data_IF_036298528185
#
_entry.id   IF_036298528185
#
_cell.length_a   1.000
_cell.length_b   1.000
_cell.length_c   1.000
_cell.angle_alpha   90.00
_cell.angle_beta   90.00
_cell.angle_gamma   90.00
#
_symmetry.space_group_name_H-M   'P 1'
#
loop_
_entity.id
_entity.type
_entity.pdbx_description
1 polymer ?
#
# COMPACT_ATOMS: atom_id res chain seq x y z
N UNK A 1 7.06 18.14 -14.99
CA UNK A 1 6.50 16.70 -14.58
C UNK A 1 5.42 17.01 -15.07
N UNK A 2 4.43 15.59 -15.96
CA UNK A 2 3.08 15.37 -15.78
C UNK A 2 2.45 15.34 -15.14
N UNK A 3 1.03 15.99 -15.23
CA UNK A 3 -0.42 16.49 -14.40
C UNK A 3 -0.31 14.78 -13.81
N UNK A 4 -0.33 13.67 -14.59
CA UNK A 4 -0.79 12.49 -14.38
C UNK A 4 0.51 11.88 -13.53
N UNK A 5 1.53 11.95 -13.66
CA UNK A 5 2.42 11.82 -12.36
C UNK A 5 2.14 12.25 -11.07
N UNK A 6 1.85 13.39 -10.89
CA UNK A 6 1.75 14.45 -9.78
C UNK A 6 0.37 13.80 -9.28
N UNK A 7 -0.71 13.87 -10.00
CA UNK A 7 -1.99 12.71 -9.47
C UNK A 7 -1.61 11.24 -8.64
N UNK A 8 -0.64 10.58 -9.66
CA UNK A 8 0.12 9.59 -8.77
C UNK A 8 0.32 9.46 -7.51
N UNK A 9 1.66 10.33 -7.57
CA UNK A 9 2.08 10.34 -6.01
C UNK A 9 0.95 10.75 -5.03
N UNK A 10 -0.19 11.72 -5.56
CA UNK A 10 -0.82 11.92 -4.66
C UNK A 10 -1.53 11.13 -4.04
N UNK A 11 -2.25 9.87 -5.04
CA UNK A 11 -3.03 8.86 -4.94
C UNK A 11 -2.34 8.04 -3.40
N UNK A 12 -0.69 7.48 -4.12
CA UNK A 12 -0.27 6.84 -2.85
C UNK A 12 -0.21 7.24 -1.95
N UNK A 13 -0.30 8.42 -1.29
CA UNK A 13 -0.38 9.24 -0.52
C UNK A 13 -1.63 9.34 0.05
N UNK A 14 -2.58 9.56 -0.76
CA UNK A 14 -3.76 9.54 -0.30
C UNK A 14 -4.26 7.53 -0.08
N UNK A 15 -3.37 6.74 -0.19
CA UNK A 15 -3.79 5.23 -0.23
C UNK A 15 -3.05 5.08 1.19
N UNK A 16 -1.87 5.40 1.31
CA UNK A 16 -0.97 5.50 2.79
C UNK A 16 -1.59 6.26 4.19
N UNK A 17 -2.50 7.34 3.72
CA UNK A 17 -3.39 7.42 5.03
C UNK A 17 -4.61 7.13 5.12
N UNK A 18 -5.40 6.16 3.71
CA UNK A 18 -6.46 5.32 4.54
C UNK A 18 -5.76 4.56 4.96
N UNK A 19 -4.60 3.72 4.57
CA UNK A 19 -4.07 2.61 5.49
C UNK A 19 -3.94 2.89 6.68
N UNK A 20 -3.37 4.84 7.25
CA UNK A 20 -3.47 5.19 8.44
C UNK A 20 -4.88 5.19 9.75
N UNK A 21 -5.55 5.21 8.61
CA UNK A 21 -7.01 5.12 9.09
C UNK A 21 -7.94 4.06 9.43
N UNK A 22 -7.01 3.33 8.57
CA UNK A 22 -8.15 1.83 8.67
C UNK A 22 -9.40 2.25 7.70
N UNK A 23 -9.07 2.81 6.65
CA UNK A 23 -10.46 3.53 5.95
C UNK A 23 -10.46 2.92 5.07
N UNK A 24 -10.96 1.41 4.85
CA UNK A 24 -12.34 0.77 4.14
C UNK A 24 -12.98 1.08 3.11
N UNK A 25 -13.31 1.86 3.15
CA UNK A 25 -14.08 2.49 2.13
C UNK A 25 -13.39 3.10 0.91
N UNK A 26 -12.70 3.74 1.10
CA UNK A 26 -11.40 4.65 0.29
C UNK A 26 -10.56 3.26 -0.05
N UNK A 27 -10.10 2.77 0.83
CA UNK A 27 -9.05 1.30 0.07
C UNK A 27 -9.80 0.23 -0.39
N UNK A 28 -11.38 0.03 -0.38
CA UNK A 28 -12.33 -0.33 -1.09
C UNK A 28 -12.29 0.07 -2.43
N UNK A 29 -12.74 1.44 -3.23
CA UNK A 29 -12.64 2.10 -4.04
C UNK A 29 -11.54 1.98 -4.95
N UNK A 30 -10.18 2.08 -4.44
CA UNK A 30 -9.03 2.43 -4.44
C UNK A 30 -8.54 0.75 -5.80
N UNK A 31 -8.82 0.23 -4.86
CA UNK A 31 -7.89 -1.30 -5.13
C UNK A 31 -8.88 -2.24 -6.44
N UNK A 32 -8.41 -2.67 -7.47
CA UNK A 32 -8.96 -3.69 -8.30
C UNK A 32 -9.37 -4.74 -7.88
N UNK A 33 -10.19 -5.36 -8.19
CA UNK A 33 -11.13 -6.63 -7.95
C UNK A 33 -9.79 -7.47 -7.64
N UNK A 34 -8.94 -7.08 -8.48
CA UNK A 34 -8.01 -8.70 -8.83
C UNK A 34 -6.63 -8.33 -8.09
N UNK A 35 -6.45 -7.08 -7.36
CA UNK A 35 -5.77 -6.90 -6.75
C UNK A 35 -4.80 -7.85 -5.50
N UNK A 36 -3.82 -7.99 -6.22
CA UNK A 36 -2.87 -8.74 -4.86
C UNK A 36 -1.65 -8.25 -4.04
N UNK A 37 -1.57 -8.09 -2.69
CA UNK A 37 -0.59 -7.62 -1.40
C UNK A 37 0.40 -8.03 -1.64
N UNK A 38 1.69 -8.27 -1.93
CA UNK A 38 2.77 -9.17 -1.15
C UNK A 38 3.37 -8.54 0.12
N UNK A 39 3.33 -9.18 0.96
CA UNK A 39 3.79 -8.77 2.27
C UNK A 39 4.95 -8.92 2.24
N UNK A 40 6.41 -8.26 3.31
CA UNK A 40 7.48 -8.69 3.44
C UNK A 40 8.28 -10.10 3.68
N UNK A 41 7.16 -10.68 4.20
CA UNK A 41 7.70 -12.24 3.96
C UNK A 41 7.36 -13.00 3.15
N UNK A 42 6.54 -12.58 2.40
CA UNK A 42 6.29 -13.72 1.11
C UNK A 42 5.01 -14.17 0.86
N UNK A 43 3.92 -13.84 1.68
CA UNK A 43 2.69 -14.67 1.74
C UNK A 43 1.59 -13.83 0.95
N UNK A 44 0.97 -13.96 0.59
CA UNK A 44 0.12 -13.26 -0.48
C UNK A 44 -1.28 -12.54 -0.16
N UNK A 45 -1.95 -11.40 -0.25
CA UNK A 45 -3.56 -11.38 0.08
C UNK A 45 -3.87 -10.86 -0.59
N UNK A 46 -5.32 -10.99 -1.08
CA UNK A 46 -6.62 -10.78 -1.59
C UNK A 46 -6.99 -9.55 -1.74
N UNK A 47 -7.50 -8.72 -2.61
CA UNK A 47 -8.51 -7.69 -2.11
C UNK A 47 -9.37 -7.55 -1.06
N UNK A 48 -9.79 -8.71 -0.71
CA UNK A 48 -10.43 -8.94 0.48
C UNK A 48 -9.93 -9.32 1.67
N UNK A 49 -8.84 -9.81 1.57
CA UNK A 49 -8.11 -10.50 2.92
C UNK A 49 -7.28 -9.00 3.35
N UNK A 50 -6.93 -7.97 2.16
CA UNK A 50 -6.54 -6.88 2.12
C UNK A 50 -6.99 -6.02 3.43
N UNK A 51 -8.43 -5.78 2.77
CA UNK A 51 -9.35 -4.99 3.50
C UNK A 51 -9.84 -5.43 4.76
N UNK A 52 -9.98 -6.85 5.07
CA UNK A 52 -10.41 -7.52 6.13
C UNK A 52 -9.74 -7.13 7.28
N UNK A 53 -8.02 -6.99 7.09
CA UNK A 53 -7.02 -6.65 8.13
C UNK A 53 -7.58 -5.51 9.01
N UNK A 54 -8.24 -4.16 8.53
CA UNK A 54 -8.63 -3.12 9.05
C UNK A 54 -9.80 -3.62 9.72
N UNK A 55 -11.06 -4.18 8.86
CA UNK A 55 -12.15 -4.60 9.14
C UNK A 55 -12.61 -5.44 10.69
N UNK A 56 -11.69 -6.37 10.27
CA UNK A 56 -11.69 -7.47 11.82
C UNK A 56 -10.98 -6.32 13.05
N UNK A 57 -10.23 -5.26 12.85
CA UNK A 57 -10.08 -4.36 13.65
C UNK A 57 -8.15 -5.25 14.13
N UNK A 58 -7.60 -5.95 13.94
CA UNK A 58 -6.34 -6.48 13.49
C UNK A 58 -5.22 -5.69 13.46
N UNK A 59 -5.53 -4.65 12.70
CA UNK A 59 -3.99 -4.07 12.56
C UNK A 59 -4.72 -2.40 12.65
N UNK A 60 -3.37 -1.79 13.44
CA UNK A 60 -4.20 -0.15 14.07
C UNK A 60 -2.51 0.52 13.92
N UNK A 61 -2.48 0.80 12.77
CA UNK A 61 -1.61 1.96 12.51
C UNK A 61 -1.38 3.26 13.67
N UNK A 62 -0.26 3.98 13.94
CA UNK A 62 -0.27 4.85 14.94
C UNK A 62 0.62 6.00 13.93
N UNK A 63 1.46 5.55 12.64
CA UNK A 63 2.11 6.26 11.45
C UNK A 63 2.20 5.32 10.70
N UNK A 64 1.91 6.04 9.18
CA UNK A 64 2.06 5.22 8.28
C UNK A 64 2.82 6.61 7.28
N UNK A 65 3.88 6.40 6.33
CA UNK A 65 4.79 7.60 6.05
C UNK A 65 5.00 7.30 5.04
N UNK A 66 5.24 7.41 4.13
CA UNK A 66 5.93 7.23 2.53
C UNK A 66 6.46 8.34 1.96
N UNK A 67 7.90 8.01 2.08
CA UNK A 67 9.03 9.08 1.06
C UNK A 67 9.63 8.39 0.12
N UNK A 68 10.44 9.08 -0.24
CA UNK A 68 11.34 9.08 -1.68
C UNK A 68 10.22 8.34 -2.72
N UNK A 69 9.28 9.16 -3.14
CA UNK A 69 8.63 8.18 -4.03
C UNK A 69 8.65 8.84 -5.54
N UNK A 70 8.74 7.76 -6.47
CA UNK A 70 9.37 7.84 -7.52
C UNK A 70 8.32 7.15 -8.75
N UNK A 71 7.38 7.69 -9.75
CA UNK A 71 6.43 7.61 -10.33
C UNK A 71 7.21 7.00 -11.71
N UNK A 72 7.16 5.99 -12.26
CA UNK A 72 6.98 5.56 -13.23
C UNK A 72 6.01 5.75 -14.32
N UNK A 73 5.58 6.25 -15.66
CA UNK A 73 4.62 6.17 -16.10
C UNK A 73 4.19 5.47 -17.61
N UNK A 74 3.30 3.96 -17.97
CA UNK A 74 3.57 4.28 -19.18
C UNK A 74 2.08 4.07 -19.71
N UNK A 75 1.35 4.00 -20.81
CA UNK A 75 0.45 4.39 -21.21
C UNK A 75 -0.83 3.86 -20.12
N UNK A 76 -1.04 2.84 -19.54
CA UNK A 76 -2.69 2.35 -18.95
C UNK A 76 -2.33 1.65 -17.74
N UNK A 77 -0.56 2.01 -17.38
CA UNK A 77 0.06 1.50 -16.19
C UNK A 77 0.91 2.06 -15.42
N UNK A 78 1.08 2.81 -14.01
CA UNK A 78 2.52 3.07 -13.57
C UNK A 78 3.23 2.39 -12.53
N UNK A 79 4.00 2.41 -12.22
CA UNK A 79 4.95 1.13 -11.40
C UNK A 79 6.09 2.78 -10.62
N UNK A 80 5.32 2.45 -9.37
CA UNK A 80 5.86 3.60 -8.15
C UNK A 80 6.68 3.18 -7.30
N UNK A 81 7.76 3.47 -6.76
CA UNK A 81 8.59 3.06 -5.82
C UNK A 81 9.12 4.06 -5.13
N UNK A 82 8.51 3.49 -4.07
CA UNK A 82 8.77 4.24 -2.50
C UNK A 82 9.88 3.86 -1.18
N UNK A 83 9.79 4.59 -0.14
CA UNK A 83 9.80 3.84 1.10
C UNK A 83 8.89 4.03 2.02
N UNK A 84 8.42 3.27 2.77
CA UNK A 84 7.49 3.27 3.70
C UNK A 84 7.51 2.66 4.52
N UNK A 85 7.70 3.98 5.54
CA UNK A 85 7.68 3.69 7.20
C UNK A 85 6.45 3.52 7.93
N UNK A 86 6.18 2.76 8.79
CA UNK A 86 5.35 2.20 9.54
C UNK A 86 5.37 2.22 11.08
N UNK A 87 4.27 2.31 11.47
CA UNK A 87 4.17 2.15 13.28
C UNK A 87 2.65 1.74 13.58
N UNK A 88 2.92 0.25 14.87
CA UNK A 88 1.56 0.25 14.78
C UNK A 88 1.26 -1.13 15.59
N UNK A 89 0.75 -1.82 15.42
CA UNK A 89 -0.05 -2.64 15.83
C UNK A 89 -0.64 -3.72 15.41
N UNK A 90 -0.75 -5.10 15.08
CA UNK A 90 -1.16 -6.41 14.25
C UNK A 90 -1.79 -7.04 15.82
N UNK A 91 -2.64 -7.46 16.02
CA UNK A 91 -2.90 -7.73 17.17
C UNK A 91 -4.01 -8.87 16.63
N UNK A 92 -4.10 -10.62 16.76
CA UNK A 92 -4.97 -11.48 16.81
C UNK A 92 -4.83 -12.55 17.60
N UNK A 93 -5.56 -13.62 17.55
CA UNK A 93 -5.88 -14.71 18.59
C UNK A 93 -4.84 -15.18 19.06
N UNK A 94 -3.39 -14.98 17.63
CA UNK A 94 -2.59 -16.01 17.94
C UNK A 94 -1.33 -14.96 18.74
N UNK A 95 -1.80 -13.84 18.95
CA UNK A 95 -0.55 -13.08 19.37
C UNK A 95 -0.62 -11.53 18.95
N UNK A 96 0.62 -10.92 19.59
CA UNK A 96 0.88 -9.56 19.10
C UNK A 96 2.22 -9.42 18.35
N UNK A 97 1.61 -8.20 17.28
CA UNK A 97 2.82 -7.73 16.30
C UNK A 97 3.17 -6.79 16.84
N UNK A 98 4.15 -5.84 17.27
CA UNK A 98 4.37 -4.79 17.40
C UNK A 98 4.83 -3.96 16.43
N UNK A 99 4.57 -3.19 15.23
CA UNK A 99 5.30 -2.73 13.89
C UNK A 99 5.44 -1.36 14.11
N UNK A 100 6.89 -1.98 13.50
CA UNK A 100 8.54 -0.92 13.50
C UNK A 100 9.31 -0.60 12.58
N UNK A 101 8.53 -0.51 11.30
CA UNK A 101 9.17 -0.89 9.75
C UNK A 101 9.29 -0.13 9.04
N UNK A 102 10.34 -0.26 7.99
CA UNK A 102 10.45 0.33 6.92
C UNK A 102 10.79 -0.66 5.95
N UNK A 103 10.14 -0.32 4.80
CA UNK A 103 9.85 -1.23 3.64
C UNK A 103 10.26 -0.46 2.21
N UNK A 104 10.76 -1.13 1.37
CA UNK A 104 10.81 -0.67 -0.02
C UNK A 104 9.69 -1.27 -0.24
N UNK A 105 8.91 -0.47 -1.04
CA UNK A 105 7.32 -0.52 -1.19
C UNK A 105 7.26 -0.25 -3.02
N UNK A 106 6.84 -1.12 -3.83
CA UNK A 106 6.51 -1.11 -5.10
C UNK A 106 5.33 -0.87 -5.29
N UNK A 107 4.22 -0.10 -5.72
CA UNK A 107 2.79 -0.07 -6.11
C UNK A 107 3.04 -0.43 -7.34
N UNK A 108 1.71 -1.34 -7.95
CA UNK A 108 1.32 -1.05 -9.77
C UNK A 108 -0.16 -0.39 -9.47
N UNK A 109 -0.03 0.60 -10.41
CA UNK A 109 -1.52 1.26 -10.38
C UNK A 109 -1.38 1.03 -12.01
N UNK A 110 -2.75 0.70 -12.67
CA UNK A 110 -3.18 0.90 -13.46
C UNK A 110 -4.78 1.56 -13.83
N UNK A 111 -4.98 2.28 -14.94
CA UNK A 111 -5.73 3.10 -15.22
C UNK A 111 -6.74 2.20 -16.40
N UNK A 112 -8.17 2.08 -15.42
CA UNK A 112 -9.54 1.05 -15.64
C UNK A 112 -10.58 1.54 -15.87
N UNK A 113 -11.24 2.19 -17.04
CA UNK A 113 -12.61 2.73 -17.54
C UNK A 113 -12.58 4.60 -16.71
N UNK A 114 -10.73 5.05 -17.55
CA UNK A 114 -10.45 6.38 -16.62
C UNK A 114 -10.08 6.85 -15.52
N UNK A 115 -10.16 5.45 -14.42
CA UNK A 115 -9.97 5.67 -13.48
C UNK A 115 -8.39 5.07 -13.23
N UNK A 116 -7.84 5.82 -12.28
CA UNK A 116 -6.25 4.84 -11.67
C UNK A 116 -6.70 4.29 -10.58
N UNK A 117 -6.09 2.64 -10.47
CA UNK A 117 -6.29 2.08 -9.29
C UNK A 117 -5.62 1.28 -8.93
N UNK A 118 -5.10 1.48 -7.61
CA UNK A 118 -3.55 0.11 -7.20
C UNK A 118 -4.63 -1.39 -7.37
N UNK A 119 -3.29 -2.15 -8.21
CA UNK A 119 -3.78 -3.51 -8.75
C UNK A 119 -2.86 -4.17 -7.96
N UNK A 120 -1.50 -4.49 -7.30
CA UNK A 120 -0.51 -4.41 -6.92
C UNK A 120 0.11 -3.93 -6.33
N UNK A 121 0.63 -4.46 -4.89
CA UNK A 121 2.05 -3.83 -4.53
C UNK A 121 2.74 -5.56 -3.66
N UNK A 122 4.04 -5.20 -3.54
CA UNK A 122 5.14 -5.61 -2.86
C UNK A 122 6.09 -4.50 -2.31
N UNK A 123 6.30 -5.34 -0.83
CA UNK A 123 6.62 -4.93 0.09
C UNK A 123 8.08 -5.45 0.66
N UNK A 124 9.31 -4.72 0.67
CA UNK A 124 10.58 -5.13 1.09
C UNK A 124 10.98 -4.67 1.94
N UNK A 125 11.61 -5.37 3.16
CA UNK A 125 12.28 -4.56 4.08
C UNK A 125 14.01 -4.33 3.48
N UNK A 126 13.70 -3.25 3.97
CA UNK A 126 15.37 -2.17 4.28
C UNK A 126 15.95 -3.12 5.08
N UNK A 127 17.06 -3.62 4.74
CA UNK A 127 18.56 -4.19 5.75
C UNK A 127 19.61 -3.40 5.31
N UNK A 128 19.67 -2.64 4.33
CA UNK A 128 20.76 -2.25 3.91
C UNK A 128 21.92 -2.67 2.80
N UNK A 129 22.71 -2.46 2.67
CA UNK A 129 23.40 -3.04 1.66
C UNK A 129 24.38 -4.31 1.83
N UNK A 130 24.70 -5.07 1.07
CA UNK A 130 24.97 -6.13 1.33
C UNK A 130 26.80 -5.84 1.71
#
# INVERSE_FOLDING_TARGET
MSDTVRWLKELARDWAAAELRGDTAFLGSALTEDFVGVGPRGFTLSREQWLARHEAGNLKYESFELDEVEVRLYEAAAVTVCRETTEGLYEDENGRYDIHEQFRATLIFVKEQGRWLLAGLQLSPILGRP
#
